data_IF_427694838660
#
_entry.id   IF_427694838660
#
_cell.length_a   1.000
_cell.length_b   1.000
_cell.length_c   1.000
_cell.angle_alpha   90.00
_cell.angle_beta   90.00
_cell.angle_gamma   90.00
#
_symmetry.space_group_name_H-M   'P 1'
#
loop_
_entity.id
_entity.type
_entity.pdbx_description
1 polymer ?
#
# COMPACT_ATOMS: atom_id res chain seq x y z
N UNK A 1 29.44 13.12 -1.74
CA UNK A 1 29.33 12.66 -0.67
C UNK A 1 27.78 12.46 -0.72
N UNK A 2 26.82 11.50 -0.72
CA UNK A 2 25.25 11.73 -0.81
C UNK A 2 25.60 10.61 -0.08
N UNK A 3 24.62 12.19 1.12
CA UNK A 3 24.01 11.63 2.62
C UNK A 3 22.54 10.70 2.28
N UNK A 4 22.21 9.79 2.50
CA UNK A 4 21.60 8.49 2.15
C UNK A 4 20.60 8.65 3.32
N UNK A 5 19.48 9.76 3.51
CA UNK A 5 18.26 10.43 4.20
C UNK A 5 17.27 8.81 4.13
N UNK A 6 17.69 8.00 5.36
CA UNK A 6 16.61 6.61 5.67
C UNK A 6 15.65 7.36 6.17
N UNK A 7 14.46 7.68 4.46
CA UNK A 7 12.94 7.83 5.15
C UNK A 7 12.48 6.57 6.65
N UNK A 8 11.57 7.16 7.27
CA UNK A 8 11.24 6.34 7.93
C UNK A 8 10.15 5.28 7.18
N UNK A 9 10.23 3.94 8.07
CA UNK A 9 9.38 3.27 6.81
C UNK A 9 7.82 3.18 7.73
N UNK A 10 6.90 4.05 7.44
CA UNK A 10 5.56 4.28 7.89
C UNK A 10 4.96 2.52 8.01
N UNK A 11 4.17 2.39 9.00
CA UNK A 11 3.77 1.00 9.25
C UNK A 11 1.90 1.16 9.58
N UNK A 12 1.11 1.04 8.63
CA UNK A 12 -0.24 0.96 9.03
C UNK A 12 -1.25 -0.18 9.20
N UNK A 13 -1.65 -0.20 10.36
CA UNK A 13 -2.73 -1.09 10.62
C UNK A 13 -3.49 -1.73 9.00
N UNK A 14 -4.38 -3.14 9.51
CA UNK A 14 -5.07 -3.38 8.54
C UNK A 14 -6.79 -2.48 8.83
N UNK A 15 -7.03 -1.73 9.82
CA UNK A 15 -8.29 -1.09 9.57
C UNK A 15 -7.56 0.44 8.92
N UNK A 16 -6.64 0.95 9.91
CA UNK A 16 -6.28 2.22 9.16
C UNK A 16 -6.05 2.11 7.06
N UNK A 17 -5.62 0.80 7.15
CA UNK A 17 -5.53 0.75 5.30
C UNK A 17 -6.68 0.51 4.54
N UNK A 18 -7.35 0.59 5.43
CA UNK A 18 -8.90 -0.14 5.16
C UNK A 18 -9.65 1.21 4.85
N UNK A 19 -9.75 1.97 5.68
CA UNK A 19 -9.68 3.81 6.36
C UNK A 19 -8.97 4.48 5.05
N UNK A 20 -8.32 4.38 4.74
CA UNK A 20 -7.31 4.86 3.39
C UNK A 20 -7.81 4.67 1.93
N UNK A 21 -7.94 3.15 1.86
CA UNK A 21 -7.99 2.67 0.34
C UNK A 21 -10.31 2.73 0.57
N UNK A 22 -11.13 3.16 1.42
CA UNK A 22 -12.09 3.32 1.50
C UNK A 22 -12.85 1.85 1.17
N UNK A 23 -12.10 0.81 1.87
CA UNK A 23 -12.50 -0.54 1.71
C UNK A 23 -12.87 -1.14 2.76
N UNK A 24 -13.22 -2.55 2.70
CA UNK A 24 -13.28 -3.21 3.86
C UNK A 24 -11.72 -3.91 4.73
N UNK A 25 -12.04 -4.00 5.70
CA UNK A 25 -10.72 -5.10 6.15
C UNK A 25 -10.39 -6.38 5.60
N UNK A 26 -11.59 -7.06 4.89
CA UNK A 26 -11.19 -8.17 4.01
C UNK A 26 -10.80 -8.20 3.10
N UNK A 27 -11.28 -7.08 1.86
CA UNK A 27 -10.20 -6.44 0.46
C UNK A 27 -9.30 -6.20 1.07
N UNK A 28 -8.55 -5.65 2.11
CA UNK A 28 -7.32 -5.37 2.28
C UNK A 28 -6.51 -6.71 2.76
N UNK A 29 -7.06 -7.55 3.22
CA UNK A 29 -6.56 -8.94 3.46
C UNK A 29 -6.33 -9.86 2.17
N UNK A 30 -7.76 -9.45 1.24
CA UNK A 30 -7.59 -10.13 0.15
C UNK A 30 -6.09 -9.50 -1.26
N UNK A 31 -5.95 -8.22 -0.78
CA UNK A 31 -5.16 -7.36 -1.37
C UNK A 31 -3.56 -7.93 -0.80
N UNK A 32 -3.54 -8.24 0.24
CA UNK A 32 -1.80 -9.16 0.77
C UNK A 32 -1.96 -10.70 0.12
N UNK A 33 -3.10 -10.80 0.12
CA UNK A 33 -3.09 -12.36 -0.20
C UNK A 33 -2.55 -12.19 -1.59
N UNK A 34 -3.06 -11.60 -2.68
CA UNK A 34 -2.62 -11.29 -3.53
C UNK A 34 -1.28 -11.06 -4.07
N UNK A 35 -0.69 -10.56 -3.22
CA UNK A 35 0.76 -9.37 -3.41
C UNK A 35 0.53 -8.52 -3.78
N UNK A 36 -0.90 -7.73 -3.81
CA UNK A 36 -0.92 -6.22 -3.93
C UNK A 36 -0.79 -5.24 -2.72
N UNK A 37 -0.16 -5.93 -1.53
CA UNK A 37 0.06 -4.93 -0.57
C UNK A 37 0.68 -5.97 0.46
N UNK A 38 2.25 -4.88 0.62
CA UNK A 38 3.02 -5.30 1.03
C UNK A 38 3.15 -5.57 2.94
N UNK A 39 2.85 -6.37 3.66
CA UNK A 39 2.52 -6.37 4.86
C UNK A 39 3.74 -7.29 5.41
N UNK A 40 3.66 -6.47 6.63
CA UNK A 40 4.98 -7.23 7.35
C UNK A 40 4.27 -7.68 9.22
N UNK A 41 4.74 -9.02 9.56
CA UNK A 41 3.69 -9.77 9.93
C UNK A 41 5.29 -9.51 11.43
N UNK A 42 4.54 -8.74 12.25
CA UNK A 42 5.38 -8.07 13.87
C UNK A 42 5.05 -8.98 14.74
N UNK A 43 4.12 -10.06 14.76
CA UNK A 43 4.08 -10.76 16.09
C UNK A 43 2.81 -12.17 15.49
N UNK A 44 2.12 -12.73 16.81
CA UNK A 44 1.30 -13.67 16.48
C UNK A 44 0.01 -13.15 15.72
N UNK A 45 -0.57 -12.22 15.84
CA UNK A 45 -1.60 -11.51 15.67
C UNK A 45 -1.56 -10.21 15.35
N UNK A 46 -0.54 -9.36 14.72
CA UNK A 46 0.15 -7.64 14.65
C UNK A 46 0.39 -8.26 13.12
N UNK A 47 -0.32 -7.83 11.99
CA UNK A 47 0.34 -7.31 10.53
C UNK A 47 0.27 -5.77 10.85
N UNK A 48 1.13 -5.55 10.22
CA UNK A 48 1.11 -4.16 9.64
C UNK A 48 1.34 -4.25 7.60
N UNK A 49 1.11 -2.72 7.52
CA UNK A 49 1.17 -3.08 5.89
C UNK A 49 2.20 -1.82 5.49
N UNK A 50 2.79 -2.01 5.03
CA UNK A 50 3.52 -0.66 4.37
C UNK A 50 2.88 0.39 3.24
N UNK A 51 3.00 2.11 4.03
CA UNK A 51 2.25 2.69 3.77
C UNK A 51 2.41 3.20 2.17
N UNK A 52 3.64 3.18 1.63
CA UNK A 52 4.23 3.31 0.53
C UNK A 52 3.72 2.01 -0.45
N UNK A 53 3.25 0.89 -0.25
CA UNK A 53 2.99 0.11 -1.07
C UNK A 53 1.28 0.30 -0.95
N UNK A 54 0.83 1.07 -0.48
CA UNK A 54 -0.54 1.80 -0.41
C UNK A 54 -1.16 2.24 -1.91
N UNK A 55 0.23 3.25 -0.97
CA UNK A 55 0.71 4.32 -2.62
C UNK A 55 0.37 3.81 -3.75
N UNK A 56 1.70 2.94 -4.22
CA UNK A 56 1.80 2.21 -5.24
C UNK A 56 0.46 1.46 -5.73
N UNK A 57 -0.20 0.78 -4.81
CA UNK A 57 -1.43 0.28 -5.41
C UNK A 57 -2.39 1.26 -6.10
N UNK A 58 -2.77 2.48 -5.68
CA UNK A 58 -3.29 3.18 -6.23
C UNK A 58 -2.52 4.33 -7.14
N UNK A 59 -1.44 4.01 -7.58
CA UNK A 59 -1.06 4.65 -8.84
C UNK A 59 -1.17 3.66 -9.69
N UNK A 60 -1.04 2.36 -9.69
CA UNK A 60 -0.82 1.10 -10.21
C UNK A 60 -2.33 0.79 -11.01
N UNK A 61 -3.46 1.29 -10.78
CA UNK A 61 -4.94 1.38 -11.24
C UNK A 61 -5.41 2.78 -11.55
N UNK A 62 -4.91 3.21 -12.59
CA UNK A 62 -5.97 4.91 -12.93
C UNK A 62 -6.77 4.55 -13.80
N UNK A 63 -7.79 4.87 -13.17
CA UNK A 63 -9.49 4.44 -14.09
C UNK A 63 -9.24 5.72 -15.57
N UNK A 64 -8.50 6.74 -15.35
CA UNK A 64 -9.00 7.65 -16.08
C UNK A 64 -7.63 7.98 -17.22
N UNK A 65 -7.00 7.00 -17.18
CA UNK A 65 -5.67 6.90 -18.11
C UNK A 65 -6.15 7.43 -19.78
N UNK A 66 -6.93 7.66 -20.34
CA UNK A 66 -7.61 7.97 -21.23
C UNK A 66 -6.93 9.17 -22.16
N UNK A 67 -5.70 9.71 -22.18
CA UNK A 67 -4.95 10.56 -22.37
C UNK A 67 -3.61 10.10 -22.30
N UNK A 68 -2.90 9.26 -22.68
CA UNK A 68 -1.05 9.35 -22.79
C UNK A 68 -1.13 8.44 -24.50
N UNK A 69 -1.25 9.03 -25.61
CA UNK A 69 -0.67 9.10 -26.50
C UNK A 69 -0.34 10.65 -27.38
N UNK A 70 0.88 10.82 -26.46
CA UNK A 70 1.86 11.80 -27.79
C UNK A 70 2.90 11.07 -28.28
N UNK A 71 2.59 11.53 -29.55
CA UNK A 71 3.28 11.18 -30.77
C UNK A 71 5.12 11.42 -30.18
#
# INVERSE_FOLDING_TARGET
MTSTTTVPRRLVSLAEAAEILAVSVKTVRRYIAAGELDAVRLGRRTIRIKAESIDALIDAHPVNAWRVRTS
#
